data_IF_790589137313
#
_entry.id   IF_790589137313
#
_cell.length_a   1.000
_cell.length_b   1.000
_cell.length_c   1.000
_cell.angle_alpha   90.00
_cell.angle_beta   90.00
_cell.angle_gamma   90.00
#
_symmetry.space_group_name_H-M   'P 1'
#
loop_
_entity.id
_entity.type
_entity.pdbx_description
1 polymer ?
#
# COMPACT_ATOMS: atom_id res chain seq x y z
N UNK A 1 -60.76 -35.30 -24.92
CA UNK A 1 -59.02 -36.04 -24.51
C UNK A 1 -58.23 -34.81 -25.64
N UNK A 2 -57.11 -34.43 -25.18
CA UNK A 2 -56.06 -33.42 -25.69
C UNK A 2 -56.43 -31.85 -26.00
N UNK A 3 -55.60 -31.02 -24.93
CA UNK A 3 -54.24 -30.56 -25.04
C UNK A 3 -54.33 -29.00 -26.04
N UNK A 4 -53.77 -28.38 -25.75
CA UNK A 4 -52.89 -27.66 -24.46
C UNK A 4 -52.72 -26.01 -24.86
N UNK A 5 -52.50 -25.09 -24.50
CA UNK A 5 -52.34 -23.62 -24.29
C UNK A 5 -50.88 -23.68 -24.70
N UNK A 6 -50.54 -22.47 -25.94
CA UNK A 6 -49.03 -22.07 -25.99
C UNK A 6 -49.19 -20.97 -26.27
N UNK A 7 -48.79 -20.13 -25.21
CA UNK A 7 -48.68 -18.94 -24.86
C UNK A 7 -47.23 -18.42 -25.10
N UNK A 8 -46.57 -17.85 -26.13
CA UNK A 8 -44.28 -17.83 -26.52
C UNK A 8 -44.70 -16.54 -25.77
N UNK A 9 -44.02 -16.80 -25.14
CA UNK A 9 -43.18 -15.42 -24.18
C UNK A 9 -41.83 -15.39 -24.11
N UNK A 10 -41.81 -14.12 -25.36
CA UNK A 10 -40.51 -13.73 -26.01
C UNK A 10 -39.46 -13.14 -24.54
N UNK A 11 -38.69 -13.94 -24.00
CA UNK A 11 -37.80 -13.17 -23.03
C UNK A 11 -36.49 -12.44 -24.07
N UNK A 12 -36.90 -11.17 -24.36
CA UNK A 12 -35.38 -10.26 -24.91
C UNK A 12 -34.71 -10.53 -23.48
N UNK A 13 -33.18 -11.49 -24.17
CA UNK A 13 -32.41 -11.06 -23.30
C UNK A 13 -31.92 -10.01 -23.33
N UNK A 14 -31.83 -9.04 -22.65
CA UNK A 14 -30.75 -8.11 -22.74
C UNK A 14 -29.79 -8.83 -22.04
N UNK A 15 -28.13 -8.70 -22.87
CA UNK A 15 -27.50 -8.79 -22.77
C UNK A 15 -27.00 -7.58 -21.54
N UNK A 16 -26.94 -7.96 -20.66
CA UNK A 16 -26.37 -7.20 -19.78
C UNK A 16 -25.04 -6.27 -19.92
N UNK A 17 -24.53 -5.67 -20.66
CA UNK A 17 -23.44 -5.08 -21.16
C UNK A 17 -22.51 -4.94 -19.74
N UNK A 18 -21.72 -5.82 -19.17
CA UNK A 18 -21.01 -5.96 -17.88
C UNK A 18 -19.86 -4.01 -18.47
N UNK A 19 -20.43 -3.41 -17.88
CA UNK A 19 -19.83 -2.01 -18.00
C UNK A 19 -18.55 -2.24 -17.18
N UNK A 20 -16.88 -2.52 -17.71
CA UNK A 20 -15.62 -2.34 -17.32
C UNK A 20 -15.78 -1.27 -16.75
N UNK A 21 -16.36 -1.07 -14.89
CA UNK A 21 -16.36 0.07 -13.84
C UNK A 21 -15.08 -0.19 -13.76
N UNK A 22 -13.89 0.68 -14.32
CA UNK A 22 -13.19 1.20 -13.53
C UNK A 22 -13.84 1.71 -12.30
N UNK A 23 -12.97 0.75 -11.19
CA UNK A 23 -12.74 1.45 -9.78
C UNK A 23 -11.81 2.76 -9.48
N UNK A 24 -12.76 4.35 -9.48
CA UNK A 24 -12.09 5.02 -9.28
C UNK A 24 -11.01 5.20 -7.85
N UNK A 25 -10.08 5.54 -7.47
CA UNK A 25 -9.42 5.60 -6.67
C UNK A 25 -9.93 6.54 -5.19
N UNK A 26 -10.81 7.01 -5.13
CA UNK A 26 -12.08 7.43 -3.98
C UNK A 26 -12.60 5.38 -3.51
N UNK A 27 -12.76 4.46 -4.61
CA UNK A 27 -13.25 3.46 -3.58
C UNK A 27 -12.58 2.63 -3.17
N UNK A 28 -11.48 2.91 -2.92
CA UNK A 28 -10.24 2.44 -2.46
C UNK A 28 -10.40 2.43 -0.38
N UNK A 29 -9.94 0.99 0.14
CA UNK A 29 -9.83 1.32 1.50
C UNK A 29 -8.40 1.71 1.73
N UNK A 30 -8.17 2.24 2.68
CA UNK A 30 -7.10 3.39 3.19
C UNK A 30 -6.88 2.99 4.51
N UNK A 31 -5.83 2.54 5.07
CA UNK A 31 -5.36 2.21 6.18
C UNK A 31 -4.81 3.49 7.13
N UNK A 32 -5.71 3.56 8.16
CA UNK A 32 -5.29 4.57 9.21
C UNK A 32 -4.12 4.08 9.70
N UNK A 33 -3.44 4.78 10.66
CA UNK A 33 -2.08 4.37 11.68
C UNK A 33 -2.70 3.67 12.92
N UNK A 34 -2.04 2.52 13.51
CA UNK A 34 -2.42 2.28 14.64
C UNK A 34 -2.15 3.11 15.84
N UNK A 35 -3.24 2.53 16.74
CA UNK A 35 -2.79 3.66 17.91
C UNK A 35 -3.27 2.18 19.49
N UNK A 36 -2.22 2.14 20.71
CA UNK A 36 -2.24 1.15 21.51
C UNK A 36 -3.67 1.52 22.36
N UNK A 37 -4.45 0.38 22.90
CA UNK A 37 -5.96 0.02 23.26
C UNK A 37 -7.15 -0.06 22.67
N UNK A 38 -6.72 -0.25 21.22
CA UNK A 38 -7.76 -1.01 20.81
C UNK A 38 -7.89 -2.64 21.26
N UNK A 39 -8.73 -3.30 20.76
CA UNK A 39 -9.42 -4.11 21.10
C UNK A 39 -8.50 -4.95 20.01
N UNK A 40 -7.51 -5.59 19.95
CA UNK A 40 -6.61 -6.38 18.78
C UNK A 40 -6.88 -7.73 18.65
N UNK A 41 -8.04 -8.36 19.27
CA UNK A 41 -8.85 -9.79 19.10
C UNK A 41 -9.70 -9.44 17.77
N UNK A 42 -10.17 -8.46 17.61
CA UNK A 42 -11.34 -7.96 15.80
C UNK A 42 -10.93 -8.15 15.12
N UNK A 43 -8.78 -8.19 15.56
CA UNK A 43 -8.21 -8.18 14.24
C UNK A 43 -7.64 -9.42 14.05
N UNK A 44 -7.31 -9.43 12.34
CA UNK A 44 -5.93 -9.87 11.62
C UNK A 44 -5.22 -9.21 11.54
N UNK A 45 -3.97 -9.85 11.41
CA UNK A 45 -2.27 -9.23 11.02
C UNK A 45 -1.98 -9.75 10.06
N UNK A 46 -1.46 -9.13 9.18
CA UNK A 46 -0.71 -9.67 7.76
C UNK A 46 0.80 -8.74 7.85
N UNK A 47 1.69 -8.94 7.52
CA UNK A 47 3.07 -8.24 6.78
C UNK A 47 2.48 -7.17 6.00
N UNK A 48 3.48 -5.66 6.36
CA UNK A 48 3.06 -4.88 5.52
C UNK A 48 4.15 -5.11 4.06
N UNK A 49 3.80 -5.01 3.01
CA UNK A 49 4.81 -5.74 1.93
C UNK A 49 5.43 -4.00 1.46
N UNK A 50 6.49 -3.83 0.63
CA UNK A 50 6.66 -2.49 0.80
C UNK A 50 7.11 -2.48 -1.09
N UNK A 51 5.63 -2.64 -1.58
CA UNK A 51 5.08 -2.85 -3.06
C UNK A 51 4.95 -1.49 -3.88
N UNK A 52 3.85 -1.99 -5.09
CA UNK A 52 3.11 -1.35 -5.05
C UNK A 52 1.63 -1.65 -5.58
N UNK A 53 1.03 -1.12 -4.57
CA UNK A 53 -0.59 -1.65 -4.58
C UNK A 53 -1.31 -1.37 -6.20
N UNK A 54 -1.87 -2.40 -6.44
CA UNK A 54 -2.21 -2.89 -7.55
C UNK A 54 -3.77 -3.21 -7.70
N UNK A 55 -4.62 -2.88 -8.35
CA UNK A 55 -5.97 -3.57 -8.46
C UNK A 55 -6.13 -3.92 -9.78
N UNK A 56 -7.13 -4.93 -9.95
CA UNK A 56 -6.83 -5.68 -10.96
C UNK A 56 -8.65 -5.71 -11.44
N UNK A 57 -8.55 -5.09 -12.20
CA UNK A 57 -10.45 -4.73 -12.60
C UNK A 57 -11.32 -5.88 -13.69
N UNK A 58 -10.56 -7.17 -13.63
CA UNK A 58 -10.44 -8.22 -14.76
C UNK A 58 -10.29 -8.39 -15.91
N UNK A 59 -9.60 -7.70 -16.11
CA UNK A 59 -9.21 -6.99 -17.94
C UNK A 59 -7.33 -6.41 -17.73
N UNK A 60 -7.09 -5.38 -16.65
CA UNK A 60 -5.89 -4.45 -16.53
C UNK A 60 -5.70 -4.32 -15.41
N UNK A 61 -4.64 -4.21 -14.92
CA UNK A 61 -3.64 -3.72 -13.80
C UNK A 61 -4.02 -1.96 -13.78
N UNK A 62 -4.17 -1.63 -12.30
CA UNK A 62 -3.87 0.42 -12.78
C UNK A 62 -3.42 0.16 -10.84
N UNK A 63 -2.93 1.05 -10.75
CA UNK A 63 -1.93 1.71 -9.28
C UNK A 63 -3.51 2.30 -8.95
N UNK A 64 -3.17 2.42 -7.15
CA UNK A 64 -4.03 3.13 -6.58
C UNK A 64 -4.45 4.27 -6.67
N UNK A 65 -3.73 4.87 -7.95
CA UNK A 65 -4.42 6.22 -8.46
C UNK A 65 -4.85 6.61 -9.72
N UNK A 66 -4.86 5.29 -10.20
CA UNK A 66 -5.82 5.05 -11.33
C UNK A 66 -5.18 4.78 -12.80
N UNK A 67 -3.29 4.88 -12.56
CA UNK A 67 -2.64 5.03 -13.83
C UNK A 67 -3.12 3.02 -14.03
N UNK A 68 -2.91 3.04 -15.13
CA UNK A 68 -2.40 1.80 -15.74
C UNK A 68 -1.13 1.14 -15.76
N UNK A 69 -1.57 0.21 -15.06
CA UNK A 69 0.37 -0.75 -15.17
C UNK A 69 0.09 -1.19 -16.50
N UNK A 70 1.12 -1.83 -16.87
CA UNK A 70 1.73 -2.60 -18.49
C UNK A 70 2.34 -3.66 -17.87
N UNK A 71 1.94 -4.78 -17.69
CA UNK A 71 2.35 -6.19 -17.21
C UNK A 71 2.52 -7.22 -18.63
N UNK A 72 3.53 -7.30 -18.89
CA UNK A 72 3.35 -8.64 -19.85
C UNK A 72 2.41 -10.10 -20.25
N UNK A 73 1.65 -10.17 -21.27
CA UNK A 73 0.33 -10.83 -21.24
C UNK A 73 0.43 -12.01 -20.32
N UNK A 74 1.67 -12.79 -19.95
CA UNK A 74 1.61 -13.95 -19.32
C UNK A 74 1.23 -13.91 -18.02
N UNK A 75 1.54 -12.44 -17.60
CA UNK A 75 1.25 -12.20 -16.06
C UNK A 75 0.13 -12.42 -15.79
N UNK A 76 -0.62 -11.80 -16.29
CA UNK A 76 -2.07 -11.79 -15.96
C UNK A 76 -3.01 -12.46 -17.26
N UNK A 77 -3.02 -13.49 -17.49
CA UNK A 77 -3.50 -14.30 -18.67
C UNK A 77 -4.60 -15.22 -18.09
N UNK A 78 -4.26 -15.93 -16.71
CA UNK A 78 -5.08 -16.51 -16.21
C UNK A 78 -5.78 -15.60 -14.82
N UNK A 79 -5.67 -14.76 -15.11
CA UNK A 79 -6.13 -13.88 -13.56
C UNK A 79 -7.79 -13.85 -14.15
N UNK A 80 -9.10 -13.89 -13.06
CA UNK A 80 -10.32 -13.80 -13.13
C UNK A 80 -10.64 -12.69 -13.60
N UNK A 81 -12.34 -13.05 -14.64
CA UNK A 81 -12.43 -11.32 -14.86
C UNK A 81 -13.19 -11.11 -13.33
N UNK A 82 -12.83 -10.87 -12.17
CA UNK A 82 -13.60 -10.44 -10.75
C UNK A 82 -12.46 -9.41 -10.04
N UNK A 83 -13.13 -8.57 -9.76
CA UNK A 83 -11.71 -7.24 -8.89
C UNK A 83 -11.02 -8.09 -8.14
N UNK A 84 -9.58 -7.91 -8.25
CA UNK A 84 -8.90 -8.15 -7.14
C UNK A 84 -8.04 -6.86 -6.45
N UNK A 85 -7.69 -7.30 -5.27
CA UNK A 85 -6.55 -6.17 -5.05
C UNK A 85 -5.19 -7.12 -4.17
N UNK A 86 -4.41 -6.38 -4.87
CA UNK A 86 -2.69 -6.89 -3.99
C UNK A 86 -1.97 -6.28 -4.28
N UNK A 87 -0.73 -6.52 -4.20
CA UNK A 87 0.90 -5.90 -3.90
C UNK A 87 1.50 -5.99 -5.17
N UNK A 88 2.03 -5.90 -5.74
CA UNK A 88 3.26 -5.96 -6.70
C UNK A 88 4.35 -6.19 -5.90
N UNK A 89 5.05 -7.10 -5.70
CA UNK A 89 5.86 -6.99 -4.73
C UNK A 89 7.19 -7.65 -5.28
N UNK A 90 8.84 -7.89 -4.93
CA UNK A 90 10.00 -8.83 -4.92
C UNK A 90 10.72 -8.75 -4.29
N UNK A 91 9.62 -9.58 -3.15
CA UNK A 91 10.96 -9.74 -1.63
C UNK A 91 11.15 -8.77 -1.00
N UNK A 92 11.65 -8.03 0.36
CA UNK A 92 11.77 -7.62 1.27
C UNK A 92 12.97 -6.58 0.63
N UNK A 93 12.85 -5.02 1.07
CA UNK A 93 14.19 -4.25 0.36
C UNK A 93 14.14 -4.05 -0.84
N UNK A 94 13.32 -4.87 -1.74
CA UNK A 94 13.52 -4.89 -3.56
C UNK A 94 12.37 -3.42 -3.92
N UNK A 95 12.07 -2.43 -3.27
CA UNK A 95 10.79 -1.83 -3.91
C UNK A 95 11.64 -0.64 -4.94
N UNK A 96 12.64 -0.87 -4.95
CA UNK A 96 13.27 -0.01 -6.47
C UNK A 96 13.47 -0.92 -7.50
N UNK A 97 13.34 -2.16 -7.27
CA UNK A 97 13.45 -3.28 -8.54
C UNK A 97 11.62 -3.20 -9.34
N UNK A 98 10.45 -3.21 -8.05
CA UNK A 98 9.21 -3.01 -8.40
C UNK A 98 8.94 -1.69 -8.49
N UNK A 99 9.16 -0.65 -8.40
CA UNK A 99 9.15 0.53 -9.12
C UNK A 99 9.28 0.82 -10.18
N UNK A 100 10.44 -0.14 -10.64
CA UNK A 100 11.21 0.93 -12.16
C UNK A 100 10.56 -0.59 -13.12
N UNK A 101 10.46 -1.77 -12.52
CA UNK A 101 9.77 -2.86 -13.24
C UNK A 101 8.07 -2.46 -13.64
N UNK A 102 7.17 -1.86 -12.28
CA UNK A 102 5.75 -1.43 -12.58
C UNK A 102 5.28 -0.29 -13.53
N UNK A 103 6.01 0.36 -13.01
CA UNK A 103 5.68 1.99 -13.72
C UNK A 103 6.09 1.68 -15.08
N UNK A 104 7.31 1.37 -15.76
CA UNK A 104 7.81 1.04 -17.29
C UNK A 104 6.35 1.00 -18.10
N UNK A 105 5.79 1.66 -19.37
CA UNK A 105 5.02 1.59 -19.96
C UNK A 105 5.80 0.17 -21.00
N UNK A 106 6.82 -0.09 -20.94
CA UNK A 106 7.14 -1.33 -21.74
C UNK A 106 7.75 -2.20 -21.28
N UNK A 107 6.77 -3.20 -20.75
CA UNK A 107 7.18 -4.26 -19.82
C UNK A 107 8.28 -5.35 -20.24
N UNK A 108 9.07 -5.43 -19.33
CA UNK A 108 10.27 -6.45 -19.49
C UNK A 108 9.81 -7.89 -18.82
N UNK A 109 9.98 -9.20 -20.04
CA UNK A 109 9.75 -10.29 -19.63
C UNK A 109 10.90 -10.74 -18.05
N UNK A 110 11.95 -10.52 -18.46
CA UNK A 110 12.79 -10.50 -17.55
C UNK A 110 12.71 -10.27 -16.17
N UNK A 111 12.28 -8.70 -16.46
CA UNK A 111 12.24 -7.73 -14.79
C UNK A 111 10.76 -8.50 -13.94
N UNK A 112 10.08 -8.76 -14.86
CA UNK A 112 8.28 -8.72 -14.19
C UNK A 112 8.15 -10.65 -13.40
N UNK A 113 9.40 -11.44 -14.31
CA UNK A 113 9.96 -12.49 -13.01
C UNK A 113 10.18 -12.51 -12.70
N UNK A 114 10.82 -11.33 -11.69
CA UNK A 114 10.89 -11.15 -9.98
C UNK A 114 9.60 -10.64 -9.39
N UNK A 115 8.86 -10.22 -10.01
CA UNK A 115 7.33 -9.43 -9.21
C UNK A 115 6.41 -10.75 -9.29
N UNK A 116 5.97 -10.66 -7.95
CA UNK A 116 5.01 -11.50 -7.58
C UNK A 116 3.68 -10.56 -7.11
N UNK A 117 2.23 -11.24 -7.41
CA UNK A 117 0.93 -10.33 -7.50
C UNK A 117 0.84 -10.78 -5.81
N UNK A 118 0.72 -10.10 -5.02
CA UNK A 118 0.29 -10.81 -3.14
C UNK A 118 -0.78 -10.17 -2.98
N UNK A 119 -2.18 -11.12 -3.52
CA UNK A 119 -3.66 -10.82 -2.77
C UNK A 119 -3.50 -10.24 -1.75
N UNK A 120 -4.67 -9.50 -1.07
CA UNK A 120 -4.93 -9.24 -0.36
C UNK A 120 -6.41 -8.63 0.35
N UNK A 121 -7.54 -8.70 -0.77
CA UNK A 121 -8.57 -8.14 -1.08
C UNK A 121 -9.62 -8.16 -2.34
N UNK A 122 -10.68 -7.94 -1.96
CA UNK A 122 -11.45 -8.43 -3.30
C UNK A 122 -12.24 -6.99 -3.36
N UNK A 123 -12.43 -5.71 -3.95
CA UNK A 123 -12.95 -4.92 -4.10
C UNK A 123 -14.37 -5.07 -5.15
N UNK A 124 -15.69 -4.53 -4.16
CA UNK A 124 -16.66 -5.37 -4.69
C UNK A 124 -17.61 -6.48 -3.90
N UNK A 125 -16.95 -7.48 -3.94
CA UNK A 125 -17.52 -8.54 -3.04
C UNK A 125 -17.85 -8.54 -1.96
N UNK A 126 -19.16 -8.84 -1.63
CA UNK A 126 -20.34 -8.85 -0.34
C UNK A 126 -19.53 -9.84 0.82
N UNK A 127 -19.54 -9.16 1.95
CA UNK A 127 -19.46 -9.44 3.21
C UNK A 127 -18.51 -9.12 3.72
N UNK A 128 -18.11 -10.03 5.17
CA UNK A 128 -17.24 -9.03 5.89
C UNK A 128 -15.61 -9.59 5.35
N UNK A 129 -14.79 -9.38 5.98
CA UNK A 129 -13.54 -9.95 5.58
C UNK A 129 -12.74 -11.07 5.98
N UNK A 130 -13.38 -11.78 6.43
CA UNK A 130 -12.81 -13.49 6.86
C UNK A 130 -13.56 -13.79 4.97
N UNK A 131 -14.64 -13.45 4.95
CA UNK A 131 -15.23 -14.02 3.82
C UNK A 131 -14.56 -13.76 2.70
N UNK A 132 -14.04 -12.91 2.24
CA UNK A 132 -13.17 -11.80 1.69
C UNK A 132 -11.97 -12.68 1.32
N UNK A 133 -11.13 -12.45 2.14
CA UNK A 133 -10.05 -13.93 2.51
C UNK A 133 -10.22 -14.92 2.29
N UNK A 134 -11.26 -15.78 2.58
CA UNK A 134 -11.12 -17.10 2.28
C UNK A 134 -11.75 -17.30 0.38
N UNK A 135 -12.45 -16.25 -0.16
CA UNK A 135 -12.37 -15.85 -1.74
C UNK A 135 -10.96 -15.71 -2.26
N UNK A 136 -9.91 -14.84 -1.70
CA UNK A 136 -8.33 -14.65 -2.22
C UNK A 136 -7.63 -16.38 -2.33
N UNK A 137 -7.89 -17.24 -1.15
CA UNK A 137 -7.37 -18.22 -0.86
C UNK A 137 -8.03 -19.26 -2.39
N UNK A 138 -9.59 -19.10 -2.43
CA UNK A 138 -9.93 -20.06 -3.19
C UNK A 138 -9.31 -19.28 -4.67
N UNK A 139 -9.70 -18.17 -4.76
CA UNK A 139 -8.78 -17.64 -6.46
C UNK A 139 -7.66 -18.20 -7.03
N UNK A 140 -6.59 -18.00 -5.61
CA UNK A 140 -5.17 -18.27 -5.79
C UNK A 140 -4.77 -19.56 -5.76
N UNK A 141 -5.51 -20.75 -5.47
CA UNK A 141 -5.62 -21.97 -5.44
C UNK A 141 -6.24 -22.37 -7.38
N UNK A 142 -7.12 -21.45 -7.94
CA UNK A 142 -7.96 -21.71 -8.98
C UNK A 142 -6.79 -21.16 -10.49
N UNK A 143 -6.07 -20.15 -9.83
CA UNK A 143 -5.20 -19.25 -10.57
C UNK A 143 -3.54 -20.59 -10.79
N UNK A 144 -3.30 -20.66 -9.82
CA UNK A 144 -2.63 -21.67 -9.93
C UNK A 144 -1.26 -21.35 -10.52
N UNK A 145 -0.96 -20.14 -10.74
CA UNK A 145 0.19 -19.50 -11.17
C UNK A 145 0.98 -19.01 -9.88
N UNK A 146 2.85 -19.43 -9.93
CA UNK A 146 3.84 -19.43 -9.09
C UNK A 146 3.63 -17.69 -8.82
N UNK A 147 3.47 -16.50 -9.31
CA UNK A 147 3.59 -15.34 -9.35
C UNK A 147 2.46 -14.88 -8.96
N UNK A 148 1.66 -15.27 -8.48
CA UNK A 148 0.20 -15.05 -8.07
C UNK A 148 -0.03 -15.50 -6.53
N UNK A 149 -0.30 -14.96 -5.66
CA UNK A 149 -0.32 -15.39 -4.23
C UNK A 149 -1.00 -14.65 -3.70
N UNK A 150 -1.47 -14.85 -2.06
CA UNK A 150 -1.84 -13.97 -1.23
C UNK A 150 -0.96 -13.77 0.26
N UNK A 151 -1.20 -12.35 0.75
CA UNK A 151 -0.66 -11.75 1.68
C UNK A 151 -1.62 -12.88 3.14
N UNK A 152 -0.43 -13.79 3.79
CA UNK A 152 -0.98 -14.38 5.08
C UNK A 152 -1.77 -13.44 6.09
N UNK A 153 -2.74 -14.04 6.81
CA UNK A 153 -3.34 -13.15 7.53
C UNK A 153 -3.46 -14.39 8.66
N UNK A 154 -3.29 -13.64 9.99
CA UNK A 154 -2.97 -14.67 10.87
C UNK A 154 -3.96 -13.83 12.29
N UNK A 155 -4.79 -14.62 12.71
CA UNK A 155 -5.64 -13.48 14.52
C UNK A 155 -4.50 -13.22 15.27
N UNK A 156 -4.68 -12.11 16.04
CA UNK A 156 -3.85 -11.60 16.70
C UNK A 156 -4.24 -11.88 18.11
N UNK A 157 -3.24 -12.70 19.39
CA UNK A 157 -3.83 -13.59 20.16
C UNK A 157 -3.85 -12.20 21.43
N UNK A 158 -2.65 -11.00 21.24
CA UNK A 158 -2.75 -10.11 22.36
C UNK A 158 -1.39 -8.94 21.62
N UNK A 159 -1.63 -7.85 22.30
CA UNK A 159 -0.54 -6.47 21.83
C UNK A 159 1.03 -6.88 21.62
N UNK A 160 1.42 -7.79 22.97
CA UNK A 160 3.02 -8.17 23.12
C UNK A 160 3.45 -8.99 21.94
N UNK A 161 2.33 -9.94 21.74
CA UNK A 161 2.74 -10.77 20.58
C UNK A 161 2.56 -10.08 19.00
N UNK A 162 2.29 -8.83 19.07
CA UNK A 162 1.96 -8.16 18.10
C UNK A 162 3.45 -7.35 17.70
N UNK A 163 3.61 -6.82 18.62
CA UNK A 163 4.69 -6.00 18.71
C UNK A 163 5.77 -6.83 18.47
N UNK A 164 5.94 -7.97 19.24
CA UNK A 164 7.24 -8.59 19.18
C UNK A 164 7.36 -9.21 17.30
N UNK A 165 5.99 -9.48 16.97
CA UNK A 165 6.08 -9.85 15.91
C UNK A 165 6.33 -8.28 14.58
N UNK A 166 6.33 -7.32 15.10
CA UNK A 166 6.50 -5.91 14.68
C UNK A 166 7.94 -5.72 14.40
N UNK A 167 8.97 -6.35 15.50
CA UNK A 167 10.47 -6.23 15.76
C UNK A 167 10.84 -7.38 15.25
N UNK A 168 10.63 -8.24 14.81
CA UNK A 168 11.11 -9.69 14.16
C UNK A 168 10.79 -9.09 12.20
N UNK A 169 9.50 -8.70 12.27
CA UNK A 169 9.75 -7.70 10.41
C UNK A 169 10.59 -6.88 10.30
N UNK A 170 10.71 -6.05 11.42
CA UNK A 170 11.78 -4.77 11.16
C UNK A 170 13.08 -5.46 10.93
N UNK A 171 13.87 -6.63 12.00
CA UNK A 171 15.14 -6.70 11.59
C UNK A 171 15.32 -8.19 10.52
N UNK A 172 14.11 -7.91 9.85
CA UNK A 172 14.46 -8.69 9.09
C UNK A 172 14.21 -8.03 7.49
N UNK A 173 14.01 -6.91 7.49
CA UNK A 173 13.87 -5.25 6.59
C UNK A 173 12.64 -5.78 5.73
N UNK A 174 11.74 -5.84 6.58
CA UNK A 174 10.04 -5.67 6.32
C UNK A 174 9.32 -4.24 6.95
N UNK A 175 8.33 -3.97 6.18
CA UNK A 175 8.01 -2.75 5.83
C UNK A 175 7.26 -2.11 7.32
N UNK A 176 6.85 -3.53 8.34
CA UNK A 176 5.79 -3.85 9.33
C UNK A 176 4.33 -4.31 9.43
N UNK A 177 3.79 -4.23 9.81
CA UNK A 177 2.29 -5.00 9.83
C UNK A 177 0.97 -4.06 8.92
N UNK A 178 0.46 -4.88 8.99
CA UNK A 178 -0.96 -4.64 8.52
C UNK A 178 -1.74 -5.33 9.59
N UNK A 179 -3.37 -4.40 10.30
CA UNK A 179 -4.51 -5.29 10.25
C UNK A 179 -5.53 -4.99 9.97
N UNK A 180 -6.09 -5.92 9.61
CA UNK A 180 -7.20 -5.90 9.14
C UNK A 180 -8.52 -6.10 10.40
N UNK A 181 -9.93 -5.55 10.29
CA UNK A 181 -10.78 -5.81 10.95
C UNK A 181 -11.29 -7.03 10.63
N UNK A 182 -11.81 -8.09 11.20
CA UNK A 182 -12.14 -9.48 10.11
C UNK A 182 -13.88 -9.30 9.76
N UNK A 183 -14.85 -8.32 11.18
CA UNK A 183 -16.11 -8.18 10.82
C UNK A 183 -16.24 -7.12 9.51
N UNK A 184 -15.36 -6.42 9.35
CA UNK A 184 -15.53 -4.94 8.39
C UNK A 184 -16.02 -5.62 6.96
N UNK A 185 -16.45 -4.82 6.26
CA UNK A 185 -17.35 -4.71 4.87
C UNK A 185 -15.83 -4.16 4.33
N UNK A 186 -16.14 -4.26 2.75
CA UNK A 186 -14.88 -3.49 2.52
C UNK A 186 -16.08 -2.08 2.07
N UNK A 187 -15.18 -0.62 2.52
CA UNK A 187 -15.53 0.15 2.67
C UNK A 187 -14.56 1.20 2.26
N UNK A 188 -15.10 2.17 1.36
CA UNK A 188 -13.79 2.94 0.44
C UNK A 188 -13.48 4.13 1.81
N UNK A 189 -11.92 4.74 1.27
CA UNK A 189 -12.06 5.57 2.73
C UNK A 189 -10.98 5.35 3.90
N UNK A 190 -10.83 6.13 4.62
CA UNK A 190 -10.00 5.66 5.85
C UNK A 190 -11.35 5.09 6.97
N UNK A 191 -10.64 4.14 7.94
CA UNK A 191 -11.95 3.85 8.76
C UNK A 191 -10.12 2.80 9.58
N UNK A 192 -10.35 3.09 11.49
CA UNK A 192 -10.19 1.52 11.73
C UNK A 192 -10.02 0.23 11.55
N UNK A 193 -11.38 0.11 10.61
CA UNK A 193 -11.14 -1.59 9.94
C UNK A 193 -9.59 -1.56 9.61
N UNK A 194 -9.01 -1.00 8.83
CA UNK A 194 -7.74 -1.13 8.32
C UNK A 194 -6.79 -0.64 9.06
N UNK A 195 -5.65 -0.97 9.88
CA UNK A 195 -4.61 -0.38 10.56
C UNK A 195 -3.38 -0.61 9.65
N UNK A 196 -2.04 0.49 9.83
CA UNK A 196 -0.80 0.13 9.77
C UNK A 196 -0.02 0.51 11.10
N UNK A 197 0.72 -0.55 11.12
CA UNK A 197 1.74 -0.68 12.50
C UNK A 197 3.19 -0.56 11.82
N UNK A 198 3.81 0.60 12.31
CA UNK A 198 5.47 0.50 11.72
C UNK A 198 6.25 0.97 12.94
N UNK A 199 7.59 0.47 12.83
CA UNK A 199 8.43 0.96 13.43
C UNK A 199 8.84 2.15 12.74
N UNK A 200 9.05 3.13 13.65
CA UNK A 200 9.77 4.00 13.31
C UNK A 200 11.05 4.39 13.89
N UNK A 201 12.36 4.95 13.52
CA UNK A 201 13.30 5.39 14.01
C UNK A 201 13.66 6.80 13.74
N UNK A 202 14.08 7.84 14.71
CA UNK A 202 14.24 9.08 14.95
C UNK A 202 15.72 8.72 15.32
N UNK A 203 16.54 9.70 14.08
CA UNK A 203 17.92 10.46 14.12
C UNK A 203 17.82 11.69 13.90
N UNK A 204 19.46 12.44 14.02
CA UNK A 204 19.28 13.69 14.42
C UNK A 204 20.48 14.14 12.63
N UNK A 205 20.22 15.19 12.42
CA UNK A 205 21.12 15.98 10.76
C UNK A 205 21.02 17.10 11.22
N UNK A 206 21.66 17.52 10.72
CA UNK A 206 22.19 19.25 10.80
C UNK A 206 21.26 20.03 9.33
N UNK A 207 20.46 21.25 9.23
CA UNK A 207 20.34 21.99 8.28
C UNK A 207 20.94 22.24 7.52
N UNK A 208 21.58 21.90 6.63
CA UNK A 208 22.44 22.60 5.32
C UNK A 208 22.12 23.50 4.26
N UNK A 209 20.87 23.28 3.93
CA UNK A 209 20.17 24.34 2.38
C UNK A 209 18.45 24.55 2.85
N UNK A 210 17.92 24.60 1.87
CA UNK A 210 16.64 24.75 1.22
C UNK A 210 16.46 24.53 0.41
N UNK A 211 14.43 23.67 -0.53
CA UNK A 211 14.18 23.93 -1.75
C UNK A 211 13.24 25.03 -1.23
N UNK A 212 12.81 25.54 -2.25
CA UNK A 212 11.96 26.59 -2.51
C UNK A 212 10.79 25.50 -2.76
N UNK A 213 9.10 25.85 -2.38
CA UNK A 213 7.95 24.97 -2.49
C UNK A 213 7.57 25.34 -3.93
N UNK A 214 6.46 24.08 -4.60
CA UNK A 214 5.75 24.00 -5.44
C UNK A 214 4.43 24.45 -5.26
N UNK A 215 3.24 24.83 -6.48
CA UNK A 215 2.25 25.06 -5.71
C UNK A 215 1.61 25.36 -4.71
N UNK A 216 1.16 25.03 -3.61
CA UNK A 216 0.25 25.51 -2.23
C UNK A 216 1.35 26.05 -1.48
N UNK A 217 2.54 25.46 -1.23
CA UNK A 217 3.65 26.46 -0.87
C UNK A 217 4.70 26.97 -1.71
N UNK A 218 4.33 27.89 -3.05
CA UNK A 218 5.02 28.63 -3.71
C UNK A 218 5.69 29.83 -2.51
N UNK A 219 6.40 30.42 -2.90
CA UNK A 219 7.13 31.40 -2.04
C UNK A 219 7.25 30.90 -0.53
N UNK A 220 7.64 29.63 0.17
CA UNK A 220 7.83 29.38 1.03
C UNK A 220 8.92 28.25 0.56
N UNK A 221 9.36 27.58 1.91
CA UNK A 221 10.08 26.27 2.16
C UNK A 221 9.14 24.97 1.86
N UNK A 222 9.85 24.58 0.76
CA UNK A 222 8.94 23.27 0.08
C UNK A 222 10.37 22.20 1.05
N UNK A 223 11.55 22.09 1.32
CA UNK A 223 11.87 21.01 1.76
C UNK A 223 13.29 21.43 2.27
N UNK A 224 14.04 21.36 3.43
CA UNK A 224 14.91 21.35 4.21
C UNK A 224 16.19 20.28 3.27
N UNK A 225 17.49 20.72 2.94
CA UNK A 225 18.25 19.71 3.10
C UNK A 225 19.01 19.34 4.40
N UNK A 226 19.96 18.67 4.40
CA UNK A 226 19.48 17.76 5.53
C UNK A 226 21.38 16.98 5.85
N UNK A 227 21.99 16.74 6.58
CA UNK A 227 23.53 16.44 6.77
C UNK A 227 23.33 15.54 8.00
N UNK A 228 23.58 14.16 8.31
CA UNK A 228 23.52 13.05 9.19
C UNK A 228 25.09 13.41 9.52
N UNK A 229 25.16 12.67 10.95
CA UNK A 229 26.28 12.76 11.55
C UNK A 229 27.50 11.22 10.73
N UNK A 230 26.70 10.73 9.94
CA UNK A 230 27.52 9.39 9.06
C UNK A 230 27.36 10.19 7.41
N UNK A 231 27.52 10.90 7.47
CA UNK A 231 28.11 11.57 6.35
C UNK A 231 26.82 11.69 4.88
N UNK A 232 25.27 11.18 5.45
CA UNK A 232 24.42 11.34 4.48
C UNK A 232 23.23 12.51 4.16
N UNK A 233 23.93 13.41 3.00
CA UNK A 233 23.23 14.23 2.77
C UNK A 233 21.53 13.81 1.95
N UNK A 234 20.13 14.41 2.69
CA UNK A 234 18.86 13.91 1.58
C UNK A 234 18.29 15.26 1.62
N UNK A 235 16.90 15.06 1.40
CA UNK A 235 15.94 16.24 1.63
C UNK A 235 14.81 15.78 2.12
N UNK A 236 14.18 16.23 3.15
CA UNK A 236 12.86 16.65 4.31
C UNK A 236 12.06 17.16 3.58
N UNK A 237 10.69 16.80 3.36
CA UNK A 237 9.80 17.56 2.54
C UNK A 237 8.80 17.69 3.65
N UNK A 238 8.66 16.64 4.78
CA UNK A 238 7.40 16.56 5.09
C UNK A 238 7.47 16.47 6.19
N UNK A 239 6.14 17.00 7.89
CA UNK A 239 6.43 17.15 8.62
C UNK A 239 6.71 18.93 9.36
N UNK A 240 6.51 19.50 8.36
CA UNK A 240 6.55 20.65 8.84
C UNK A 240 4.85 21.34 8.90
N UNK A 241 4.75 22.18 9.98
CA UNK A 241 3.45 22.96 9.66
C UNK A 241 3.55 24.08 8.49
N UNK A 242 2.52 24.78 8.56
CA UNK A 242 2.64 26.03 7.21
C UNK A 242 3.44 27.03 7.78
N UNK A 243 3.42 27.26 9.67
CA UNK A 243 4.16 28.12 9.76
C UNK A 243 6.33 28.35 9.96
N UNK A 244 5.91 27.05 9.97
CA UNK A 244 7.87 26.50 10.14
C UNK A 244 7.62 26.49 8.32
N UNK A 245 7.01 26.30 7.24
CA UNK A 245 7.58 26.82 5.93
C UNK A 245 7.40 28.15 5.91
N UNK A 246 6.96 29.05 6.09
CA UNK A 246 7.69 30.56 6.04
C UNK A 246 8.93 30.56 7.09
N UNK A 247 9.05 29.88 7.65
CA UNK A 247 10.14 30.96 9.05
C UNK A 247 10.71 29.02 9.28
N UNK A 248 11.48 28.42 8.26
CA UNK A 248 12.22 27.24 8.40
C UNK A 248 12.95 27.27 9.30
N UNK A 249 13.55 25.56 9.99
CA UNK A 249 14.75 26.01 11.02
C UNK A 249 16.12 26.06 10.24
N UNK A 250 16.53 26.77 11.19
CA UNK A 250 17.55 27.67 10.47
C UNK A 250 18.62 26.61 9.72
N UNK A 251 19.58 27.14 8.71
CA UNK A 251 20.94 26.86 8.58
C UNK A 251 22.18 26.75 9.82
N UNK A 252 22.36 25.44 10.02
CA UNK A 252 23.11 25.14 10.88
C UNK A 252 22.35 24.31 12.54
N UNK A 253 20.77 24.44 12.73
CA UNK A 253 20.11 23.75 13.09
C UNK A 253 20.05 22.22 13.52
N UNK A 254 20.43 21.53 14.34
CA UNK A 254 20.30 20.52 14.75
C UNK A 254 18.86 20.40 15.15
N UNK A 255 18.25 18.85 14.19
CA UNK A 255 16.65 18.65 13.62
C UNK A 255 16.75 17.13 13.97
N UNK A 256 15.54 16.76 14.85
CA UNK A 256 15.30 15.62 14.98
C UNK A 256 14.14 14.90 13.96
N UNK A 257 14.66 13.98 12.61
CA UNK A 257 13.74 13.70 12.25
C UNK A 257 13.43 11.75 12.10
N UNK A 258 11.98 11.38 11.53
CA UNK A 258 11.61 10.41 11.53
C UNK A 258 11.99 9.33 10.55
N UNK A 259 12.38 8.53 10.11
CA UNK A 259 12.02 7.41 9.04
C UNK A 259 12.02 6.30 9.31
N UNK A 260 11.63 5.34 8.20
CA UNK A 260 11.35 4.11 8.19
C UNK A 260 12.48 3.12 6.56
N UNK A 261 13.18 3.03 7.65
CA UNK A 261 14.57 2.01 6.86
C UNK A 261 15.47 3.03 5.81
N UNK A 262 16.09 2.69 5.20
CA UNK A 262 16.88 2.94 3.92
C UNK A 262 16.84 2.28 2.90
N UNK A 263 17.11 3.63 2.12
CA UNK A 263 17.68 3.10 0.05
C UNK A 263 18.63 2.18 0.49
N UNK A 264 18.43 2.06 -1.02
CA UNK A 264 19.87 1.20 -1.29
C UNK A 264 21.28 2.38 -1.02
N UNK A 265 20.66 3.53 -1.52
CA UNK A 265 21.83 4.34 -1.28
C UNK A 265 22.14 5.00 0.25
N UNK A 266 21.80 4.01 1.14
CA UNK A 266 22.05 4.72 2.60
C UNK A 266 21.09 5.38 3.29
N UNK A 267 19.90 6.49 2.32
CA UNK A 267 19.55 7.70 2.80
C UNK A 267 18.05 7.08 3.30
N UNK A 268 17.86 7.68 4.47
CA UNK A 268 16.54 7.32 5.12
C UNK A 268 15.01 7.16 4.24
N UNK A 269 14.36 5.85 4.39
CA UNK A 269 13.09 6.44 3.63
C UNK A 269 12.16 7.02 4.16
N UNK A 270 11.36 7.28 3.34
CA UNK A 270 9.87 8.48 4.33
C UNK A 270 10.42 9.17 5.18
N UNK A 271 11.33 10.05 5.21
CA UNK A 271 12.08 10.73 6.70
C UNK A 271 10.82 12.06 6.75
N UNK A 272 10.47 12.72 7.55
CA UNK A 272 9.19 13.70 8.37
C UNK A 272 9.95 14.27 9.70
N UNK A 273 10.51 15.40 9.37
CA UNK A 273 10.63 16.34 10.32
C UNK A 273 9.59 16.03 11.77
N UNK A 274 10.54 16.22 12.97
CA UNK A 274 9.87 16.08 14.13
C UNK A 274 9.89 16.97 15.17
N UNK A 275 11.11 17.62 15.48
CA UNK A 275 11.14 18.81 15.96
C UNK A 275 12.78 19.31 15.98
N UNK A 276 12.72 20.76 16.01
CA UNK A 276 14.40 21.21 16.33
C UNK A 276 14.88 20.99 17.27
N UNK A 277 16.04 20.45 17.62
CA UNK A 277 16.60 20.10 19.04
C UNK A 277 16.98 21.75 19.38
N UNK A 278 15.94 21.86 20.78
CA UNK A 278 16.79 22.65 21.90
C UNK A 278 17.93 22.43 22.18
N UNK A 279 18.76 23.74 22.48
CA UNK A 279 20.41 23.83 23.10
C UNK A 279 19.82 24.08 24.14
N UNK A 280 20.40 22.89 25.07
CA UNK A 280 19.83 23.21 26.85
C UNK A 280 20.99 23.84 27.17
#
# INVERSE_FOLDING_TARGET
MRLTKLAIATLWACSLSSHSSYLPPDHLVLANTYQQGIDVSEYWKSEKLDGIRALWDGQHLYTRNGNRIYSPKWFTKNLPKVHLEGELWAGRGQFHLVQSTVLDHTPSDVAWRQIDFMLFDMPGAAGDYQKRYYNILHWVSMIGEPHVSYIEHVPIHNEEALFHQLDNVDESNGEGLMLRKITSRYQAGRSNDLLKLKRHHDAEATVIGYKGGTGKYKGMMGSILVHTEEGVEFYIGSGFSDQMRLAPPEIGSQITFRYNGFTQNGKPKFARFVREKSEY
#
